data_IF_413350403442
#
_entry.id   IF_413350403442
#
_cell.length_a   1.000
_cell.length_b   1.000
_cell.length_c   1.000
_cell.angle_alpha   90.00
_cell.angle_beta   90.00
_cell.angle_gamma   90.00
#
_symmetry.space_group_name_H-M   'P 1'
#
loop_
_entity.id
_entity.type
_entity.pdbx_description
1 polymer ?
#
# COMPACT_ATOMS: atom_id res chain seq x y z
N UNK A 1 1.36 15.86 21.33
CA UNK A 1 1.76 16.89 20.06
C UNK A 1 2.92 16.58 19.58
N UNK A 2 2.69 16.16 18.48
CA UNK A 2 3.99 16.43 18.01
C UNK A 2 4.67 17.80 17.96
N UNK A 3 6.19 18.03 18.35
CA UNK A 3 6.78 19.43 18.49
C UNK A 3 6.77 20.41 16.95
N UNK A 4 6.45 21.33 17.15
CA UNK A 4 6.23 22.07 15.86
C UNK A 4 7.85 22.32 15.18
N UNK A 5 7.98 21.67 14.09
CA UNK A 5 8.87 21.60 12.79
C UNK A 5 9.56 20.22 12.68
N UNK A 6 8.72 18.92 13.33
CA UNK A 6 9.20 17.36 12.98
C UNK A 6 8.19 16.97 12.39
N UNK A 7 8.74 16.44 10.83
CA UNK A 7 7.68 15.94 10.29
C UNK A 7 6.91 14.69 10.74
N UNK A 8 5.82 13.85 10.07
CA UNK A 8 5.57 12.87 10.71
C UNK A 8 6.37 11.82 10.26
N UNK A 9 5.97 10.65 11.26
CA UNK A 9 6.52 9.29 10.64
C UNK A 9 5.78 8.86 10.01
N UNK A 10 6.17 8.22 8.69
CA UNK A 10 5.61 7.31 7.61
C UNK A 10 6.53 6.61 7.58
N UNK A 11 6.04 5.13 7.55
CA UNK A 11 6.09 3.15 7.19
C UNK A 11 5.55 3.49 6.13
N UNK A 12 6.25 2.85 4.74
CA UNK A 12 5.81 2.90 3.53
C UNK A 12 6.16 1.27 3.86
N UNK A 13 5.50 -0.42 3.40
CA UNK A 13 6.02 -1.87 3.09
C UNK A 13 5.94 -1.42 1.84
N UNK A 14 7.36 -2.32 1.97
CA UNK A 14 7.53 -2.68 0.40
C UNK A 14 7.90 -1.31 -0.45
N UNK A 15 8.65 -0.23 -0.02
CA UNK A 15 8.96 1.17 -0.38
C UNK A 15 10.69 1.01 -0.99
N UNK A 16 10.62 -0.01 -1.23
CA UNK A 16 12.35 0.20 -2.11
C UNK A 16 12.21 0.39 -3.65
N UNK A 17 11.08 0.08 -4.26
CA UNK A 17 10.44 -0.01 -5.84
C UNK A 17 9.09 0.60 -5.94
N UNK A 18 9.21 0.79 -7.26
CA UNK A 18 7.70 1.13 -8.07
C UNK A 18 6.66 2.28 -7.11
N UNK A 19 5.89 1.72 -7.05
CA UNK A 19 4.79 2.70 -6.12
C UNK A 19 5.16 3.06 -4.55
N UNK A 20 5.42 2.32 -3.77
CA UNK A 20 5.81 2.09 -2.82
C UNK A 20 7.14 2.81 -2.81
N UNK A 21 8.33 2.97 -3.41
CA UNK A 21 8.94 4.23 -3.47
C UNK A 21 9.26 5.60 -3.85
N UNK A 22 8.09 5.43 -5.04
CA UNK A 22 7.44 7.18 -5.18
C UNK A 22 6.63 7.45 -4.15
N UNK A 23 5.68 6.98 -3.55
CA UNK A 23 5.33 7.27 -1.88
C UNK A 23 5.91 7.77 -1.19
N UNK A 24 7.26 6.49 -0.86
CA UNK A 24 8.01 7.22 -0.25
C UNK A 24 9.08 8.33 0.00
N UNK A 25 9.17 8.84 -1.27
CA UNK A 25 10.25 9.63 -1.82
C UNK A 25 8.93 11.22 -1.79
N UNK A 26 7.87 11.00 -2.52
CA UNK A 26 7.19 11.90 -2.07
C UNK A 26 6.57 12.39 -0.46
N UNK A 27 6.60 11.56 0.27
CA UNK A 27 6.60 12.18 1.50
C UNK A 27 7.71 12.41 1.91
N UNK A 28 8.62 12.25 1.84
CA UNK A 28 10.38 13.21 2.09
C UNK A 28 10.11 14.18 1.54
N UNK A 29 9.65 14.54 0.67
CA UNK A 29 9.70 15.76 -0.11
C UNK A 29 8.93 16.54 0.67
N UNK A 30 7.69 16.37 0.98
CA UNK A 30 6.76 17.36 2.17
C UNK A 30 7.81 17.01 3.38
N UNK A 31 8.62 16.84 3.84
CA UNK A 31 9.31 17.34 5.29
C UNK A 31 8.63 15.90 5.72
N UNK A 32 8.57 14.95 5.90
CA UNK A 32 7.98 13.70 6.70
C UNK A 32 8.98 13.15 7.16
N UNK A 33 9.48 12.61 7.83
CA UNK A 33 9.97 11.19 8.33
C UNK A 33 9.76 10.26 8.13
N UNK A 34 10.54 9.34 6.75
CA UNK A 34 10.20 8.12 5.93
C UNK A 34 11.17 7.13 6.25
N UNK A 35 10.42 5.72 6.96
CA UNK A 35 11.03 4.69 6.97
C UNK A 35 10.30 3.47 5.36
N UNK A 36 11.22 3.22 5.41
CA UNK A 36 10.62 1.58 4.27
C UNK A 36 11.10 0.68 4.43
N UNK A 37 10.05 -0.35 4.55
CA UNK A 37 10.35 -2.23 4.35
C UNK A 37 11.06 -2.41 3.05
N UNK A 38 12.23 -3.10 2.79
CA UNK A 38 12.61 -4.55 1.82
C UNK A 38 12.55 -5.42 2.21
N UNK A 39 12.81 -6.40 1.24
CA UNK A 39 13.13 -7.47 1.67
C UNK A 39 14.70 -8.19 1.05
N UNK A 40 15.23 -7.32 0.00
CA UNK A 40 16.60 -7.73 -0.63
C UNK A 40 17.31 -7.12 -0.73
N UNK A 41 16.83 -5.58 -1.35
CA UNK A 41 18.25 -4.01 -1.51
C UNK A 41 17.83 -2.97 -0.57
N UNK A 42 17.98 -2.29 0.24
CA UNK A 42 17.43 -1.08 0.90
C UNK A 42 17.55 0.31 0.13
N UNK A 43 17.28 0.98 0.08
CA UNK A 43 17.19 2.43 -0.19
C UNK A 43 17.90 3.51 -0.30
N UNK A 44 19.10 4.16 -1.20
CA UNK A 44 19.86 5.10 -0.47
C UNK A 44 19.08 6.64 -0.52
N UNK A 45 19.05 7.17 0.69
CA UNK A 45 18.71 8.21 0.87
C UNK A 45 17.32 7.97 1.86
N UNK A 46 17.02 6.56 2.39
CA UNK A 46 15.87 6.53 2.99
C UNK A 46 16.40 5.61 4.20
N UNK A 47 15.25 5.87 5.53
CA UNK A 47 15.54 4.86 6.83
C UNK A 47 14.90 3.63 5.76
N UNK A 48 15.55 2.21 5.70
CA UNK A 48 15.18 1.29 5.64
C UNK A 48 15.73 0.41 6.02
N UNK A 49 14.15 -0.80 6.64
CA UNK A 49 14.52 -1.62 7.63
C UNK A 49 13.89 -3.28 6.72
N UNK A 50 14.97 -4.08 7.08
CA UNK A 50 14.53 -5.20 6.29
C UNK A 50 13.72 -5.96 6.82
N UNK A 51 12.47 -6.19 6.19
CA UNK A 51 11.11 -6.96 6.77
C UNK A 51 10.27 -7.94 5.86
N UNK A 52 10.84 -9.21 5.94
CA UNK A 52 9.62 -9.76 5.03
C UNK A 52 8.36 -9.86 5.96
N UNK A 53 7.02 -9.26 4.65
CA UNK A 53 6.24 -9.04 5.21
C UNK A 53 5.27 -10.19 5.85
N UNK A 54 5.69 -11.42 5.24
CA UNK A 54 5.09 -12.77 5.50
C UNK A 54 5.40 -13.30 7.37
N UNK A 55 6.98 -12.86 7.71
CA UNK A 55 7.42 -12.68 9.03
C UNK A 55 6.77 -11.71 9.77
N UNK A 56 6.18 -12.90 11.04
CA UNK A 56 5.71 -11.62 12.29
C UNK A 56 6.77 -11.11 13.50
N UNK A 57 8.07 -11.93 12.79
CA UNK A 57 9.41 -11.87 13.55
C UNK A 57 10.04 -10.64 13.23
N UNK A 58 10.38 -10.59 11.77
CA UNK A 58 10.71 -8.95 11.08
C UNK A 58 10.05 -7.64 11.32
N UNK A 59 8.41 -8.55 11.60
CA UNK A 59 7.75 -7.02 11.68
C UNK A 59 8.44 -6.41 13.15
N UNK A 60 7.90 -7.66 14.45
CA UNK A 60 8.72 -6.92 15.38
C UNK A 60 9.83 -5.97 16.02
N UNK A 61 10.89 -6.88 14.57
CA UNK A 61 12.23 -6.11 14.85
C UNK A 61 12.38 -4.89 14.12
N UNK A 62 11.30 -4.50 13.12
CA UNK A 62 11.47 -3.58 12.19
C UNK A 62 10.87 -2.63 13.09
N UNK A 63 9.64 -2.65 13.27
CA UNK A 63 8.53 -1.82 14.27
C UNK A 63 9.85 -1.02 15.34
N UNK A 64 10.88 -2.19 16.35
CA UNK A 64 11.48 -1.83 17.24
C UNK A 64 12.53 -0.97 16.85
N UNK A 65 12.66 -0.77 15.67
CA UNK A 65 14.16 -0.38 15.13
C UNK A 65 13.87 1.28 14.62
N UNK A 66 12.56 1.15 13.68
CA UNK A 66 11.83 2.50 13.86
C UNK A 66 11.28 2.90 14.66
N UNK A 67 10.90 2.75 15.37
CA UNK A 67 10.55 3.29 16.89
C UNK A 67 11.84 4.03 17.68
N UNK A 68 12.41 3.45 17.21
CA UNK A 68 14.17 4.06 18.63
C UNK A 68 14.42 4.65 17.55
N UNK A 69 14.72 5.02 16.11
CA UNK A 69 15.40 5.74 15.73
C UNK A 69 14.29 6.94 15.01
N UNK A 70 13.09 6.69 15.00
CA UNK A 70 12.18 7.78 14.34
C UNK A 70 10.71 7.96 15.37
N UNK A 71 10.33 7.12 15.89
CA UNK A 71 9.13 7.27 16.91
C UNK A 71 8.00 6.60 16.19
N UNK A 72 7.05 7.21 16.98
CA UNK A 72 5.68 5.88 16.79
C UNK A 72 5.23 6.36 14.97
N UNK A 73 4.65 5.66 14.31
CA UNK A 73 4.45 5.79 13.16
C UNK A 73 2.44 6.60 13.16
N UNK A 74 3.23 7.24 12.63
CA UNK A 74 1.63 8.48 12.40
C UNK A 74 0.73 8.69 10.74
N UNK A 75 1.73 7.39 9.89
CA UNK A 75 1.03 7.71 8.40
C UNK A 75 1.86 6.25 8.25
N UNK A 76 0.66 5.33 8.10
CA UNK A 76 1.02 3.61 7.55
C UNK A 76 0.69 3.43 6.16
N UNK A 77 1.40 3.52 5.08
CA UNK A 77 1.09 2.71 3.70
C UNK A 77 1.29 1.85 3.22
N UNK A 78 0.75 0.58 3.61
CA UNK A 78 0.58 -0.33 4.03
C UNK A 78 0.89 -0.97 1.87
N UNK A 79 1.82 -0.87 1.12
CA UNK A 79 2.03 -1.51 0.00
C UNK A 79 2.73 -2.58 -0.98
N UNK A 80 3.40 -3.38 0.40
CA UNK A 80 3.85 -4.68 -0.53
C UNK A 80 3.26 -5.75 -0.52
N UNK A 81 3.54 -6.04 -1.63
CA UNK A 81 2.74 -7.34 -2.29
C UNK A 81 3.71 -8.03 -3.50
N UNK A 82 2.98 -9.19 -3.82
CA UNK A 82 3.41 -10.11 -4.55
C UNK A 82 2.15 -10.24 -5.59
N UNK A 83 2.88 -10.78 -6.66
CA UNK A 83 1.54 -11.80 -7.72
C UNK A 83 1.98 -13.10 -8.02
N UNK A 84 1.65 -14.44 -8.18
CA UNK A 84 1.68 -15.12 -8.82
C UNK A 84 0.32 -16.03 -9.83
N UNK A 85 0.69 -15.10 -10.33
CA UNK A 85 -0.50 -15.46 -11.85
C UNK A 85 -0.65 -17.21 -12.10
N UNK A 86 -1.91 -17.78 -12.07
CA UNK A 86 -1.87 -18.76 -13.11
C UNK A 86 -3.27 -19.17 -13.22
N UNK A 87 -4.14 -20.26 -14.00
CA UNK A 87 -5.26 -20.26 -14.34
C UNK A 87 -5.62 -21.08 -12.83
N UNK A 88 -7.14 -21.07 -12.43
CA UNK A 88 -7.49 -22.20 -11.32
C UNK A 88 -6.86 -23.35 -11.26
N UNK A 89 -7.35 -24.16 -12.46
CA UNK A 89 -6.55 -25.35 -12.46
C UNK A 89 -5.64 -25.86 -12.36
N UNK A 90 -4.07 -24.86 -12.69
CA UNK A 90 -3.12 -25.38 -12.27
C UNK A 90 -2.64 -24.30 -11.22
N UNK A 91 -3.33 -23.32 -10.30
CA UNK A 91 -2.94 -22.68 -9.39
C UNK A 91 -2.89 -23.40 -8.11
N UNK A 92 -1.35 -23.81 -7.20
CA UNK A 92 -1.35 -24.40 -6.24
C UNK A 92 -2.17 -24.00 -5.34
N UNK A 93 -2.49 -24.12 -3.91
CA UNK A 93 -2.68 -24.18 -2.58
C UNK A 93 -2.04 -22.79 -2.13
N UNK A 94 -0.18 -23.62 -2.46
CA UNK A 94 0.73 -22.84 -1.69
C UNK A 94 0.60 -21.62 -2.02
N UNK A 95 0.55 -21.55 -3.68
CA UNK A 95 0.52 -20.06 -4.57
C UNK A 95 -0.57 -19.19 -4.17
N UNK A 96 -1.71 -19.69 -3.85
CA UNK A 96 -2.52 -19.15 -3.25
C UNK A 96 -2.26 -18.54 -1.91
N UNK A 97 -2.15 -19.25 -0.94
CA UNK A 97 -2.33 -18.85 0.41
C UNK A 97 -0.60 -18.27 0.25
N UNK A 98 0.45 -17.92 -0.26
CA UNK A 98 1.74 -16.94 -0.45
C UNK A 98 1.34 -15.67 -0.59
N UNK A 99 0.23 -15.50 -1.72
CA UNK A 99 -0.35 -14.42 -2.25
C UNK A 99 -0.71 -13.38 -1.03
N UNK A 100 -1.94 -14.16 -0.32
CA UNK A 100 -2.69 -13.93 0.86
C UNK A 100 -2.15 -13.42 1.61
N UNK A 101 -0.96 -14.49 2.31
CA UNK A 101 -0.03 -14.22 3.32
C UNK A 101 0.35 -12.80 3.49
N UNK A 102 1.29 -12.67 2.15
CA UNK A 102 1.69 -11.77 1.94
C UNK A 102 0.94 -10.36 1.56
N UNK A 103 0.27 -10.19 0.41
CA UNK A 103 -0.76 -8.84 0.35
C UNK A 103 -1.82 -8.60 1.38
N UNK A 104 -2.38 -9.70 2.24
CA UNK A 104 -3.51 -9.24 3.03
C UNK A 104 -2.62 -9.08 4.18
N UNK A 105 -2.13 -10.30 4.86
CA UNK A 105 -2.10 -10.96 6.29
C UNK A 105 -0.65 -9.78 6.63
N UNK A 106 0.37 -9.67 5.74
CA UNK A 106 1.37 -8.86 5.75
C UNK A 106 0.29 -7.41 6.19
N UNK A 107 -0.55 -6.87 5.37
CA UNK A 107 -0.68 -5.53 5.71
C UNK A 107 -1.49 -5.29 6.90
N UNK A 108 -1.94 -6.66 7.29
CA UNK A 108 -2.66 -6.93 8.73
C UNK A 108 -1.72 -6.40 9.44
N UNK A 109 -0.39 -6.84 9.81
CA UNK A 109 0.61 -7.45 10.86
C UNK A 109 1.01 -5.99 10.73
N UNK A 110 1.00 -5.05 9.67
CA UNK A 110 1.77 -3.43 9.69
C UNK A 110 0.44 -3.02 10.71
N UNK A 111 -0.32 -3.37 10.32
CA UNK A 111 -1.45 -2.04 10.44
C UNK A 111 -1.51 -2.64 12.58
N UNK A 112 -1.45 -3.99 12.58
CA UNK A 112 -1.45 -4.17 13.96
C UNK A 112 -0.26 -3.88 15.03
N UNK A 113 0.97 -3.23 14.42
CA UNK A 113 1.44 -3.15 15.20
C UNK A 113 1.94 -1.23 15.04
N UNK A 114 1.02 -0.50 13.98
CA UNK A 114 1.19 0.58 14.24
C UNK A 114 0.09 1.53 14.75
N UNK A 115 -1.15 1.04 14.96
CA UNK A 115 -2.11 0.91 15.75
C UNK A 115 -2.27 1.84 17.18
N UNK A 116 -1.22 0.81 17.92
CA UNK A 116 -1.66 1.24 19.12
C UNK A 116 -0.29 2.27 19.77
N UNK A 117 0.67 3.02 18.77
CA UNK A 117 0.96 3.95 18.82
C UNK A 117 -0.18 5.31 18.25
N UNK A 118 -0.63 5.57 17.53
CA UNK A 118 -1.88 6.15 17.15
C UNK A 118 -3.01 6.26 17.67
N UNK A 119 -3.50 5.44 18.28
CA UNK A 119 -4.46 5.21 19.18
C UNK A 119 -3.83 6.32 20.73
N UNK A 120 -2.48 5.98 20.88
CA UNK A 120 -1.91 6.86 22.17
C UNK A 120 -2.21 8.26 21.82
N UNK A 121 -2.00 8.70 20.32
CA UNK A 121 -1.75 10.18 19.95
C UNK A 121 -2.93 10.64 19.53
N UNK A 122 -4.02 9.28 19.24
CA UNK A 122 -5.24 10.12 19.00
C UNK A 122 -5.22 10.76 17.87
N UNK A 123 -4.53 10.36 16.39
CA UNK A 123 -4.57 10.44 15.51
C UNK A 123 -3.38 9.34 14.48
N UNK A 124 -3.82 9.18 13.14
CA UNK A 124 -3.01 8.25 12.00
C UNK A 124 -3.57 8.22 11.35
N UNK A 125 -2.91 7.76 10.38
CA UNK A 125 -3.02 7.58 8.80
C UNK A 125 -2.66 6.48 8.31
N UNK A 126 -3.69 5.73 7.66
CA UNK A 126 -3.80 4.33 7.38
C UNK A 126 -3.69 4.42 5.29
N UNK A 127 -2.92 4.18 4.83
CA UNK A 127 -3.80 3.74 3.29
C UNK A 127 -2.94 2.31 2.90
N UNK A 128 -4.48 1.20 2.41
CA UNK A 128 -3.94 0.50 2.07
C UNK A 128 -3.50 0.29 0.70
N UNK A 129 -2.77 -0.71 -0.27
CA UNK A 129 -2.41 0.21 -1.61
C UNK A 129 -3.13 -1.61 -2.11
N UNK A 130 -4.47 -1.65 -2.72
CA UNK A 130 -5.13 -2.36 -3.21
C UNK A 130 -4.71 -2.80 -5.01
N UNK A 131 -5.80 -2.60 -5.83
CA UNK A 131 -5.61 -2.78 -7.24
C UNK A 131 -7.21 -2.65 -7.32
N UNK A 132 -6.98 -2.32 -8.86
CA UNK A 132 -8.19 -2.24 -9.58
C UNK A 132 -8.64 -3.70 -10.09
N UNK A 133 -7.99 -5.01 -9.85
CA UNK A 133 -8.11 -6.54 -10.09
C UNK A 133 -8.95 -6.66 -8.70
N UNK A 134 -8.58 -6.10 -7.72
CA UNK A 134 -9.25 -6.71 -6.16
C UNK A 134 -10.80 -5.53 -6.57
N UNK A 135 -11.47 -5.02 -7.62
CA UNK A 135 -12.52 -4.67 -7.79
C UNK A 135 -13.33 -5.58 -9.14
N UNK A 136 -12.64 -5.62 -9.88
CA UNK A 136 -13.10 -6.36 -11.14
C UNK A 136 -12.75 -7.93 -11.47
N UNK A 137 -11.75 -8.18 -10.46
CA UNK A 137 -11.30 -9.32 -10.96
C UNK A 137 -10.39 -9.72 -12.29
N UNK A 138 -8.86 -10.59 -12.43
CA UNK A 138 -8.53 -10.88 -13.57
C UNK A 138 -8.30 -12.74 -13.96
N UNK A 139 -8.38 -12.93 -15.04
CA UNK A 139 -8.43 -14.05 -15.37
C UNK A 139 -7.17 -14.50 -14.98
N UNK A 140 -6.84 -15.37 -14.26
CA UNK A 140 -4.89 -16.12 -13.67
C UNK A 140 -4.82 -15.11 -12.42
N UNK A 141 -5.38 -14.27 -11.83
CA UNK A 141 -5.68 -13.57 -10.74
C UNK A 141 -6.28 -14.02 -9.32
N UNK A 142 -6.62 -14.93 -9.47
CA UNK A 142 -8.25 -15.38 -8.70
C UNK A 142 -7.30 -15.67 -6.98
N UNK A 143 -6.49 -15.42 -6.45
CA UNK A 143 -5.26 -15.29 -5.42
C UNK A 143 -4.70 -13.98 -5.09
N UNK A 144 -4.31 -12.93 -6.00
CA UNK A 144 -4.21 -11.77 -6.24
C UNK A 144 -5.40 -11.16 -5.81
N UNK A 145 -6.71 -10.74 -6.97
CA UNK A 145 -7.64 -10.50 -6.92
C UNK A 145 -8.40 -10.46 -5.04
N UNK A 146 -8.47 -11.77 -5.17
CA UNK A 146 -8.73 -12.16 -3.72
C UNK A 146 -8.06 -11.43 -2.47
N UNK A 147 -6.42 -11.22 -2.66
CA UNK A 147 -5.89 -10.67 -1.16
C UNK A 147 -5.97 -9.01 -1.08
N UNK A 148 -6.16 -8.43 -2.57
CA UNK A 148 -6.78 -6.96 -3.01
C UNK A 148 -8.17 -6.93 -2.25
N UNK A 149 -9.26 -7.31 -2.90
CA UNK A 149 -10.34 -7.37 -2.33
C UNK A 149 -10.71 -6.99 -0.78
N UNK A 150 -9.92 -8.31 0.09
CA UNK A 150 -9.93 -8.48 1.05
C UNK A 150 -9.47 -7.03 2.14
N UNK A 151 -8.48 -6.50 1.33
CA UNK A 151 -7.95 -4.95 2.10
C UNK A 151 -9.10 -3.65 1.79
N UNK A 152 -9.84 -4.31 1.10
CA UNK A 152 -10.95 -3.14 1.46
C UNK A 152 -11.93 -3.97 2.27
N UNK A 153 -12.33 -5.05 2.40
CA UNK A 153 -13.15 -5.38 3.78
C UNK A 153 -12.43 -5.15 4.91
N UNK A 154 -10.96 -5.02 5.08
CA UNK A 154 -9.79 -5.00 6.49
C UNK A 154 -10.24 -3.39 6.40
N UNK A 155 -9.94 -2.69 5.81
CA UNK A 155 -10.14 -1.02 5.59
C UNK A 155 -11.35 -0.47 6.36
N UNK A 156 -12.60 -1.15 5.58
CA UNK A 156 -13.77 -0.46 6.49
C UNK A 156 -14.17 -1.10 7.78
N UNK A 157 -13.95 -2.01 8.10
CA UNK A 157 -13.82 -2.46 9.65
C UNK A 157 -12.99 -2.18 10.49
N UNK A 158 -11.53 -1.32 10.12
CA UNK A 158 -10.68 -0.32 10.80
C UNK A 158 -11.28 1.15 10.90
N UNK A 159 -11.82 1.01 10.27
CA UNK A 159 -12.48 2.62 9.59
C UNK A 159 -13.26 2.94 10.94
N UNK A 160 -14.78 1.62 10.70
CA UNK A 160 -15.24 1.22 12.13
C UNK A 160 -14.57 1.78 13.52
N UNK A 161 -14.08 0.47 13.92
CA UNK A 161 -13.15 0.66 14.89
C UNK A 161 -12.53 1.91 15.31
N UNK A 162 -11.77 2.43 14.83
CA UNK A 162 -10.87 3.60 14.77
C UNK A 162 -11.18 4.61 14.27
N UNK A 163 -12.05 5.15 13.69
CA UNK A 163 -12.22 6.38 13.40
C UNK A 163 -13.05 7.41 14.50
N UNK A 164 -13.09 6.88 15.62
CA UNK A 164 -13.64 7.67 17.21
C UNK A 164 -12.22 8.18 17.97
N UNK A 165 -10.85 7.43 17.15
CA UNK A 165 -9.77 7.66 17.58
C UNK A 165 -9.07 8.95 16.76
N UNK A 166 -9.63 9.86 15.71
CA UNK A 166 -8.79 10.33 14.52
C UNK A 166 -8.38 9.46 13.76
N UNK A 167 -7.95 8.65 13.70
CA UNK A 167 -7.56 7.90 12.69
C UNK A 167 -8.32 7.40 11.51
N UNK A 168 -7.86 7.36 10.76
CA UNK A 168 -8.24 7.51 8.79
C UNK A 168 -7.55 6.19 8.56
N UNK A 169 -8.80 4.91 7.70
CA UNK A 169 -8.19 4.14 6.92
C UNK A 169 -9.00 4.26 5.38
N UNK A 170 -8.26 3.94 4.88
CA UNK A 170 -8.82 4.12 3.07
C UNK A 170 -7.59 3.44 2.23
N UNK A 171 -8.39 3.07 1.71
CA UNK A 171 -7.69 2.21 0.05
C UNK A 171 -7.31 2.57 -1.30
N UNK A 172 -6.01 3.18 -1.53
CA UNK A 172 -6.02 3.19 -3.06
C UNK A 172 -5.68 1.82 -4.19
N UNK A 173 -6.38 2.15 -5.18
CA UNK A 173 -6.88 1.13 -5.86
C UNK A 173 -6.52 1.25 -7.54
N UNK A 174 -4.87 1.37 -7.44
CA UNK A 174 -4.22 1.19 -8.51
C UNK A 174 -4.43 0.81 -9.92
N UNK A 175 -4.96 1.09 -11.25
CA UNK A 175 -4.68 0.47 -12.29
C UNK A 175 -3.53 -0.27 -12.70
N UNK A 176 -3.45 0.10 -14.07
CA UNK A 176 -2.34 -0.20 -15.09
C UNK A 176 -0.43 1.03 -14.66
N UNK A 177 0.24 0.98 -13.57
CA UNK A 177 1.10 1.71 -13.54
C UNK A 177 2.61 1.42 -14.37
N UNK A 178 3.48 2.69 -15.06
CA UNK A 178 4.64 2.02 -14.98
C UNK A 178 5.48 1.82 -14.02
N UNK A 179 6.14 0.21 -13.49
CA UNK A 179 6.97 0.11 -12.75
C UNK A 179 7.72 -1.03 -13.48
N UNK A 180 9.20 -1.38 -12.37
CA UNK A 180 9.49 -2.84 -13.04
C UNK A 180 8.56 -3.86 -13.35
N UNK A 181 7.58 -4.10 -12.62
CA UNK A 181 6.30 -5.23 -12.93
C UNK A 181 5.72 -4.84 -13.54
N UNK A 182 5.54 -4.17 -14.70
CA UNK A 182 4.89 -4.24 -15.91
C UNK A 182 5.84 -3.73 -17.13
N UNK A 183 7.31 -3.59 -16.82
CA UNK A 183 7.93 -3.24 -18.05
C UNK A 183 8.27 -3.95 -18.80
N UNK A 184 8.13 -5.68 -18.29
CA UNK A 184 8.14 -6.73 -19.09
C UNK A 184 7.15 -7.36 -20.03
N UNK A 185 5.92 -6.75 -20.04
CA UNK A 185 4.90 -6.97 -20.43
C UNK A 185 5.42 -6.95 -22.04
N UNK A 186 4.66 -8.41 -23.04
CA UNK A 186 4.76 -8.13 -24.60
C UNK A 186 4.13 -6.73 -25.05
N UNK A 187 4.47 -6.01 -26.04
CA UNK A 187 3.50 -5.35 -26.83
C UNK A 187 2.46 -5.36 -27.35
N UNK A 188 1.80 -6.16 -27.54
CA UNK A 188 0.92 -6.40 -27.71
C UNK A 188 -0.09 -6.55 -26.72
N UNK A 189 0.11 -6.81 -25.68
CA UNK A 189 -0.53 -6.90 -24.12
C UNK A 189 -0.63 -5.27 -23.70
N UNK A 190 0.59 -4.81 -23.84
CA UNK A 190 0.76 -3.57 -23.25
C UNK A 190 -0.50 -2.76 -24.75
N UNK A 191 -0.54 -2.99 -25.36
CA UNK A 191 -1.59 -1.85 -26.77
C UNK A 191 -3.10 -2.49 -26.48
N UNK A 192 -3.87 -3.45 -25.38
CA UNK A 192 -4.97 -3.85 -25.33
C UNK A 192 -5.17 -3.31 -24.11
N UNK A 193 -3.97 -3.35 -23.23
CA UNK A 193 -4.30 -2.44 -21.56
C UNK A 193 -4.14 -1.50 -22.41
N UNK A 194 -3.45 -0.63 -23.04
CA UNK A 194 -3.89 1.03 -23.43
C UNK A 194 -4.77 1.60 -24.22
N UNK A 195 -5.78 0.17 -24.62
CA UNK A 195 -7.32 0.14 -24.99
C UNK A 195 -8.38 0.07 -24.65
N UNK A 196 -8.16 -0.66 -22.95
CA UNK A 196 -8.73 -0.61 -22.08
C UNK A 196 -9.12 0.29 -21.29
N UNK A 197 -7.97 0.68 -20.76
CA UNK A 197 -7.92 2.30 -20.36
C UNK A 197 -8.66 3.44 -20.70
N UNK A 198 -9.67 4.41 -20.60
CA UNK A 198 -10.08 5.32 -21.13
C UNK A 198 -9.37 6.75 -21.13
N UNK A 199 -8.10 6.77 -20.13
CA UNK A 199 -7.04 7.93 -20.35
C UNK A 199 -5.87 7.48 -21.59
N UNK A 200 -6.29 6.33 -22.18
CA UNK A 200 -4.91 5.63 -22.94
C UNK A 200 -3.55 5.62 -22.61
N UNK A 201 -3.61 5.43 -20.95
CA UNK A 201 -1.90 5.70 -21.06
C UNK A 201 -1.98 5.06 -19.62
N UNK A 202 -0.79 4.38 -19.18
CA UNK A 202 -0.45 3.72 -17.79
C UNK A 202 -0.17 4.95 -17.03
N UNK A 203 -0.52 4.65 -15.68
CA UNK A 203 -0.28 5.60 -14.78
C UNK A 203 1.33 5.42 -14.43
N UNK A 204 1.98 6.53 -14.49
CA UNK A 204 2.82 6.89 -13.22
C UNK A 204 2.90 6.35 -11.91
N UNK A 205 4.35 6.28 -11.39
CA UNK A 205 3.84 5.92 -9.87
C UNK A 205 4.07 6.98 -9.08
N UNK A 206 4.31 8.21 -9.63
CA UNK A 206 4.28 9.99 -8.77
C UNK A 206 2.71 10.08 -8.72
N UNK A 207 1.78 9.42 -9.85
CA UNK A 207 0.41 10.12 -9.74
C UNK A 207 -0.68 9.25 -8.66
N UNK A 208 0.00 8.01 -8.49
CA UNK A 208 -0.15 7.01 -7.34
C UNK A 208 0.01 7.85 -5.84
N UNK A 209 1.17 8.23 -6.03
CA UNK A 209 1.83 9.09 -5.13
C UNK A 209 1.16 10.25 -4.26
N UNK A 210 0.76 10.86 -5.15
CA UNK A 210 0.32 12.13 -5.06
C UNK A 210 -1.66 11.65 -4.43
N UNK A 211 -2.27 10.51 -4.52
CA UNK A 211 -3.56 10.31 -4.18
C UNK A 211 -2.83 9.66 -2.66
N UNK A 212 -1.80 8.83 -2.56
CA UNK A 212 -1.54 8.63 -1.32
C UNK A 212 -1.29 9.81 -0.22
N UNK A 213 -0.12 10.90 -0.43
CA UNK A 213 0.40 11.15 0.35
C UNK A 213 -1.56 12.55 0.25
N UNK A 214 -2.07 13.03 -0.28
CA UNK A 214 -2.77 13.50 -0.16
C UNK A 214 -4.64 13.04 0.73
N UNK A 215 -4.40 11.42 0.86
CA UNK A 215 -5.15 11.02 1.98
C UNK A 215 -4.67 11.21 2.91
N UNK A 216 -3.28 11.68 3.27
CA UNK A 216 -2.37 11.12 4.61
C UNK A 216 -2.64 12.63 5.05
N UNK A 217 -3.28 13.59 4.16
CA UNK A 217 -3.32 14.98 4.47
C UNK A 217 -4.27 15.75 5.32
N UNK A 218 -4.38 17.09 5.98
CA UNK A 218 -5.39 17.08 6.65
C UNK A 218 -6.55 17.56 5.95
N UNK A 219 -6.32 17.70 4.52
CA UNK A 219 -7.83 18.03 4.03
C UNK A 219 -8.46 17.08 3.53
N UNK A 220 -7.93 15.44 3.69
CA UNK A 220 -8.92 14.44 3.55
C UNK A 220 -9.08 13.70 4.75
N UNK A 221 -9.11 14.68 6.36
CA UNK A 221 -9.13 14.53 7.30
C UNK A 221 -10.65 13.61 7.74
N UNK A 222 -11.82 14.02 6.51
CA UNK A 222 -13.55 13.33 6.61
C UNK A 222 -13.63 12.21 6.06
N UNK A 223 -12.23 11.35 5.60
CA UNK A 223 -12.08 10.79 4.00
C UNK A 223 -12.13 9.52 4.95
N UNK A 224 -13.20 8.58 5.50
CA UNK A 224 -12.52 7.02 6.16
C UNK A 224 -13.62 5.93 5.30
N UNK A 225 -12.82 4.63 5.15
CA UNK A 225 -13.29 3.66 4.76
C UNK A 225 -13.46 3.58 3.04
N UNK A 226 -12.79 4.34 3.12
CA UNK A 226 -12.87 4.81 1.37
C UNK A 226 -12.45 4.14 0.08
N UNK A 227 -12.65 3.59 -1.22
CA UNK A 227 -11.46 3.07 -2.10
C UNK A 227 -11.44 3.84 -3.25
N UNK A 228 -10.53 4.40 -3.52
CA UNK A 228 -10.38 5.26 -4.69
C UNK A 228 -9.59 4.69 -5.67
N UNK A 229 -9.99 4.33 -6.78
CA UNK A 229 -9.50 3.78 -8.19
C UNK A 229 -8.42 5.37 -8.40
N UNK A 230 -7.43 4.46 -9.13
CA UNK A 230 -6.19 5.41 -9.48
C UNK A 230 -5.91 4.76 -10.58
N UNK A 231 -6.70 4.74 -11.86
CA UNK A 231 -7.01 3.27 -12.96
C UNK A 231 -7.02 3.97 -14.41
N UNK A 232 -7.15 5.30 -13.83
CA UNK A 232 -8.02 6.16 -15.51
C UNK A 232 -8.87 5.91 -16.09
N UNK A 233 -9.82 5.16 -15.11
CA UNK A 233 -11.31 4.85 -16.15
C UNK A 233 -11.67 3.58 -16.09
N UNK A 234 -10.92 2.95 -15.83
CA UNK A 234 -10.09 1.30 -16.07
C UNK A 234 -11.89 0.50 -15.14
N UNK A 235 -11.75 0.72 -13.81
CA UNK A 235 -12.58 -0.02 -13.25
C UNK A 235 -13.95 0.86 -13.05
N UNK A 236 -14.17 1.98 -13.78
CA UNK A 236 -15.31 2.56 -13.83
C UNK A 236 -17.02 1.59 -13.71
N UNK A 237 -17.86 1.94 -12.72
CA UNK A 237 -18.85 1.53 -12.41
C UNK A 237 -19.30 0.23 -11.27
N UNK A 238 -17.85 0.34 -10.64
CA UNK A 238 -18.69 -0.27 -8.84
C UNK A 238 -18.38 0.39 -8.08
#
# INVERSE_FOLDING_TARGET
MAEPGMGRVVLVTGGNRGIGLACARAFAELGDRVAVTYRAEPVEGLTSLRCDVSSTGDFDEAFRELEAGLGKVEVLVANAGITKDNLVLRMTDEDFATVVDTNLTGAFRAVKRAVPGMLRARQGRIILISSVVGLLGSGGQVNYAASKSGLIGMARSLARELGNRGITVNVVAPGFVETDMTSGLPDDRRAEILRSVPLGRMAGAAEIAGVVTWLASPAASYITGAVIPVDGGLGMGH
#
